data_IF_745880799990
#
_entry.id   IF_745880799990
#
_cell.length_a   1.000
_cell.length_b   1.000
_cell.length_c   1.000
_cell.angle_alpha   90.00
_cell.angle_beta   90.00
_cell.angle_gamma   90.00
#
_symmetry.space_group_name_H-M   'P 1'
#
loop_
_entity.id
_entity.type
_entity.pdbx_description
1 polymer ?
#
# COMPACT_ATOMS: atom_id res chain seq x y z
N UNK A 1 9.94 -23.12 17.30
CA UNK A 1 10.05 -21.75 16.42
C UNK A 1 10.77 -22.53 14.92
N UNK A 2 9.47 -22.53 14.00
CA UNK A 2 10.28 -22.99 12.56
C UNK A 2 10.38 -21.79 11.69
N UNK A 3 10.09 -20.78 12.02
CA UNK A 3 10.14 -19.14 11.22
C UNK A 3 8.90 -19.25 10.22
N UNK A 4 7.91 -19.89 10.62
CA UNK A 4 6.51 -19.58 10.62
C UNK A 4 5.35 -18.84 11.34
N UNK A 5 5.82 -16.96 10.64
CA UNK A 5 4.79 -16.45 11.73
C UNK A 5 3.54 -16.40 11.31
N UNK A 6 2.43 -16.62 12.32
CA UNK A 6 0.88 -16.90 12.25
C UNK A 6 0.28 -15.57 12.11
N UNK A 7 1.03 -14.76 12.24
CA UNK A 7 0.61 -12.83 12.30
C UNK A 7 -0.35 -12.77 13.54
N UNK A 8 -0.66 -12.94 14.14
CA UNK A 8 -1.36 -12.73 15.79
C UNK A 8 -1.41 -11.28 15.86
N UNK A 9 -0.72 -10.66 15.73
CA UNK A 9 -0.88 -8.87 15.17
C UNK A 9 -1.59 -8.53 14.43
N UNK A 10 -2.20 -9.73 13.79
CA UNK A 10 -3.57 -9.16 12.45
C UNK A 10 -4.65 -10.04 13.16
N UNK A 11 -4.98 -10.21 14.01
CA UNK A 11 -6.12 -11.25 14.51
C UNK A 11 -7.46 -9.79 14.79
N UNK A 12 -8.19 -10.30 14.56
CA UNK A 12 -9.45 -9.02 14.99
C UNK A 12 -9.36 -9.36 16.43
N UNK A 13 -9.82 -8.31 17.17
CA UNK A 13 -9.88 -8.38 18.69
C UNK A 13 -11.56 -7.51 18.98
N UNK A 14 -12.78 -7.97 19.48
CA UNK A 14 -13.97 -7.70 19.51
C UNK A 14 -14.12 -7.13 20.97
N UNK A 15 -14.53 -5.96 21.07
CA UNK A 15 -14.55 -5.67 22.26
C UNK A 15 -15.71 -4.44 22.03
N UNK A 16 -17.44 -4.74 23.25
CA UNK A 16 -18.21 -3.55 22.82
C UNK A 16 -19.09 -3.83 21.40
N UNK A 17 -18.78 -5.18 20.89
CA UNK A 17 -19.32 -5.46 19.51
C UNK A 17 -19.07 -4.21 18.13
N UNK A 18 -17.61 -3.52 18.88
CA UNK A 18 -17.38 -3.32 17.55
C UNK A 18 -15.41 -4.18 17.64
N UNK A 19 -15.01 -4.37 16.69
CA UNK A 19 -14.03 -5.04 15.72
C UNK A 19 -12.60 -4.24 15.37
N UNK A 20 -11.63 -4.22 16.05
CA UNK A 20 -10.75 -3.58 15.94
C UNK A 20 -9.08 -4.73 15.67
N UNK A 21 -8.13 -4.23 15.47
CA UNK A 21 -6.78 -4.44 15.02
C UNK A 21 -5.80 -4.12 15.68
N UNK A 22 -6.03 -3.75 17.08
CA UNK A 22 -5.14 -3.18 18.54
C UNK A 22 -3.50 -3.23 17.88
N UNK A 23 -3.07 -4.40 17.73
CA UNK A 23 -1.38 -4.96 17.12
C UNK A 23 -1.45 -4.90 16.07
N UNK A 24 -2.13 -3.96 14.53
CA UNK A 24 -1.89 -3.93 13.19
C UNK A 24 -0.90 -2.84 13.15
N UNK A 25 0.53 -2.74 13.50
CA UNK A 25 1.35 -1.93 13.08
C UNK A 25 1.31 -1.71 11.62
N UNK A 26 1.47 -0.02 11.48
CA UNK A 26 2.03 0.53 10.23
C UNK A 26 3.05 -0.05 9.87
N UNK A 27 3.56 -0.27 8.67
CA UNK A 27 4.60 -0.06 7.98
C UNK A 27 5.50 1.08 7.92
N UNK A 28 7.10 0.65 8.29
CA UNK A 28 7.67 1.67 8.96
C UNK A 28 8.37 2.26 7.31
N UNK A 29 8.17 3.66 6.81
CA UNK A 29 8.60 4.26 5.56
C UNK A 29 8.99 5.72 5.92
N UNK A 30 10.52 5.75 6.31
CA UNK A 30 11.31 7.04 6.25
C UNK A 30 10.68 7.90 4.97
N UNK A 31 10.41 7.81 3.78
CA UNK A 31 10.58 8.73 2.97
C UNK A 31 11.38 9.30 2.30
N UNK A 32 11.20 10.74 2.26
CA UNK A 32 12.12 11.64 1.92
C UNK A 32 13.15 12.24 3.62
N UNK A 33 12.13 11.99 4.27
CA UNK A 33 12.98 11.85 5.84
C UNK A 33 14.85 11.57 6.08
N UNK A 34 14.81 10.32 5.03
CA UNK A 34 16.09 9.36 5.09
C UNK A 34 16.97 10.54 4.79
N UNK A 35 17.32 12.17 4.17
CA UNK A 35 18.07 12.65 4.31
C UNK A 35 18.91 13.03 5.56
N UNK A 36 18.11 13.54 6.39
CA UNK A 36 18.15 13.77 7.93
C UNK A 36 19.15 12.69 8.35
N UNK A 37 18.81 11.31 8.32
CA UNK A 37 19.80 10.03 8.79
C UNK A 37 20.52 9.99 8.15
N UNK A 38 20.75 10.00 6.69
CA UNK A 38 22.54 10.56 6.00
C UNK A 38 22.95 11.74 6.32
N UNK A 39 22.01 12.80 7.02
CA UNK A 39 23.67 13.66 7.26
C UNK A 39 23.85 13.81 8.63
N UNK A 40 22.88 12.86 9.50
CA UNK A 40 23.61 12.37 10.72
C UNK A 40 24.28 11.69 11.07
N UNK A 41 25.15 10.70 10.07
CA UNK A 41 26.08 10.02 9.37
C UNK A 41 25.55 8.95 9.13
N UNK A 42 24.30 7.93 9.41
CA UNK A 42 24.11 7.03 8.61
C UNK A 42 24.22 6.54 7.56
N UNK A 43 25.05 5.34 7.44
CA UNK A 43 25.80 5.13 5.89
C UNK A 43 24.78 3.52 5.95
N UNK A 44 24.46 2.98 6.61
CA UNK A 44 23.68 1.70 6.38
C UNK A 44 21.95 1.55 7.14
N UNK A 45 21.33 1.23 5.45
CA UNK A 45 19.94 0.93 6.10
C UNK A 45 19.14 -0.23 5.34
N UNK A 46 18.75 -0.56 5.87
CA UNK A 46 17.99 -2.60 6.18
C UNK A 46 16.70 -1.96 5.64
N UNK A 47 16.46 -3.05 4.49
CA UNK A 47 15.07 -2.48 4.22
C UNK A 47 14.70 -4.24 4.11
N UNK A 48 13.31 -4.20 5.11
CA UNK A 48 12.17 -5.78 5.55
C UNK A 48 11.51 -5.83 4.35
N UNK A 49 11.69 -6.95 3.72
CA UNK A 49 10.75 -7.27 3.09
C UNK A 49 9.82 -8.64 3.23
N UNK A 50 10.00 -9.38 4.56
CA UNK A 50 9.43 -10.35 4.78
C UNK A 50 8.01 -10.89 4.33
N UNK A 51 7.22 -11.28 3.84
CA UNK A 51 5.71 -12.00 3.47
C UNK A 51 5.75 -10.87 2.52
N UNK A 52 6.43 -10.11 2.23
CA UNK A 52 6.08 -9.12 1.31
C UNK A 52 6.07 -9.82 -0.64
N UNK A 53 5.59 -9.28 -1.89
CA UNK A 53 5.45 -10.01 -3.01
C UNK A 53 7.09 -9.29 -3.98
N UNK A 54 7.64 -9.98 -4.55
CA UNK A 54 8.84 -9.40 -5.28
C UNK A 54 8.88 -8.30 -6.15
N UNK A 55 7.16 -8.40 -6.85
CA UNK A 55 7.20 -6.41 -7.32
C UNK A 55 7.46 -5.82 -6.18
N UNK A 56 6.79 -5.64 -5.17
CA UNK A 56 6.67 -4.63 -4.12
C UNK A 56 8.29 -4.53 -3.66
N UNK A 57 9.02 -5.47 -3.37
CA UNK A 57 10.51 -5.43 -2.80
C UNK A 57 11.15 -4.59 -3.83
N UNK A 58 11.00 -4.67 -5.01
CA UNK A 58 11.76 -4.35 -6.58
C UNK A 58 11.12 -2.65 -6.26
N UNK A 59 10.01 -2.32 -6.02
CA UNK A 59 9.54 -0.72 -6.12
C UNK A 59 10.11 -0.33 -5.00
N UNK A 60 10.12 -0.57 -3.54
CA UNK A 60 10.73 -0.15 -2.73
C UNK A 60 11.95 -0.32 -2.78
N UNK A 61 13.00 -0.54 -3.15
CA UNK A 61 14.59 -0.79 -3.30
C UNK A 61 15.09 0.10 -4.67
N UNK A 62 14.10 0.23 -5.49
CA UNK A 62 14.28 1.59 -6.69
C UNK A 62 14.04 2.59 -6.45
N UNK A 63 12.90 2.94 -5.28
CA UNK A 63 12.68 4.17 -4.84
C UNK A 63 13.74 4.65 -3.75
N UNK A 64 14.18 3.71 -3.01
CA UNK A 64 15.00 4.29 -1.94
C UNK A 64 16.29 4.20 -2.24
N UNK A 65 17.35 3.26 -3.52
CA UNK A 65 17.84 3.44 -4.44
C UNK A 65 18.15 5.25 -4.42
N UNK A 66 17.25 5.35 -6.04
CA UNK A 66 17.27 6.74 -6.18
C UNK A 66 17.19 7.94 -5.27
N UNK A 67 16.52 7.52 -4.51
CA UNK A 67 16.06 8.92 -3.43
C UNK A 67 17.56 9.31 -2.53
N UNK A 68 18.27 8.06 -2.20
CA UNK A 68 19.93 8.39 -1.54
C UNK A 68 20.53 8.59 -2.79
N UNK A 69 20.44 8.29 -4.18
CA UNK A 69 21.36 9.13 -5.18
C UNK A 69 20.79 10.46 -5.35
N UNK A 70 19.96 10.77 -5.11
CA UNK A 70 19.17 12.33 -5.52
C UNK A 70 19.96 13.07 -4.02
N UNK A 71 19.81 12.76 -2.98
CA UNK A 71 20.56 13.51 -2.09
C UNK A 71 21.74 13.17 -1.91
N UNK A 72 22.37 12.49 -2.39
CA UNK A 72 24.18 12.57 -2.61
C UNK A 72 24.20 13.78 -3.47
N UNK A 73 23.31 13.97 -4.38
CA UNK A 73 23.88 15.05 -5.73
C UNK A 73 22.70 15.67 -5.33
N UNK A 74 22.53 16.07 -3.95
CA UNK A 74 21.90 17.61 -3.54
C UNK A 74 21.04 17.99 -4.32
N UNK A 75 19.80 16.88 -4.59
CA UNK A 75 18.91 16.99 -4.99
C UNK A 75 17.56 16.45 -4.72
N UNK A 76 16.37 17.53 -3.99
CA UNK A 76 15.20 16.92 -3.34
C UNK A 76 14.00 15.81 -4.00
N UNK A 77 14.04 14.50 -3.76
CA UNK A 77 12.63 14.17 -4.30
C UNK A 77 11.88 14.31 -2.74
N UNK A 78 10.40 15.05 -3.44
CA UNK A 78 9.43 15.10 -2.82
C UNK A 78 8.37 13.86 -2.85
N UNK A 79 8.52 12.84 -3.39
CA UNK A 79 7.60 11.46 -3.58
C UNK A 79 7.70 10.60 -2.87
N UNK A 80 6.56 10.52 -2.57
CA UNK A 80 6.51 9.47 -1.06
C UNK A 80 6.87 7.73 -1.21
N UNK A 81 7.23 6.92 -0.80
CA UNK A 81 7.30 5.54 -1.42
C UNK A 81 6.17 5.01 -1.58
N UNK A 82 6.57 3.42 -2.03
CA UNK A 82 5.75 3.21 -2.39
C UNK A 82 4.76 2.24 -1.38
N UNK A 83 3.36 2.21 -1.35
CA UNK A 83 2.61 2.06 0.14
C UNK A 83 1.75 0.98 -1.03
N UNK A 84 1.71 -0.51 0.29
CA UNK A 84 0.55 -1.69 -0.24
C UNK A 84 -0.22 -1.33 1.16
N UNK A 85 0.32 -1.30 2.75
CA UNK A 85 -0.25 -0.91 3.44
C UNK A 85 -0.38 0.76 4.23
N UNK A 86 -0.86 1.30 5.20
CA UNK A 86 -0.83 2.84 5.83
C UNK A 86 0.79 2.31 6.66
N UNK A 87 1.02 3.65 6.58
CA UNK A 87 2.42 4.04 6.44
C UNK A 87 2.98 4.56 7.92
N UNK A 88 3.88 4.76 8.68
CA UNK A 88 3.89 5.56 9.63
C UNK A 88 5.61 6.02 9.57
N UNK A 89 6.22 7.04 10.01
CA UNK A 89 7.45 7.69 10.12
C UNK A 89 8.40 7.18 11.68
N UNK A 90 7.65 5.86 12.50
CA UNK A 90 8.21 5.08 13.28
C UNK A 90 7.97 6.29 14.38
N UNK A 91 8.84 5.74 15.66
CA UNK A 91 8.83 6.18 17.19
C UNK A 91 9.51 7.23 16.89
N UNK A 92 10.31 7.56 16.20
CA UNK A 92 11.36 8.29 16.06
C UNK A 92 10.72 9.50 15.47
N UNK A 93 9.77 9.95 14.83
CA UNK A 93 9.17 10.85 14.29
C UNK A 93 7.61 10.92 15.37
N UNK A 94 7.05 9.93 15.39
CA UNK A 94 5.59 9.95 15.72
C UNK A 94 5.63 8.76 17.13
N UNK A 95 5.44 9.57 18.17
CA UNK A 95 5.65 9.03 19.43
C UNK A 95 3.83 8.97 20.19
N UNK A 96 3.21 8.36 19.33
CA UNK A 96 1.88 8.23 19.72
C UNK A 96 1.91 7.09 19.12
N UNK A 97 1.11 5.95 20.21
CA UNK A 97 0.74 4.55 19.40
C UNK A 97 -0.07 4.47 18.66
N UNK A 98 -1.20 5.77 18.65
CA UNK A 98 -2.16 5.43 17.76
C UNK A 98 -1.73 6.06 15.96
N UNK A 99 -0.88 6.88 16.47
CA UNK A 99 -0.15 7.42 15.09
C UNK A 99 0.89 5.83 14.25
N UNK A 100 1.10 4.98 14.78
CA UNK A 100 1.89 3.78 14.62
C UNK A 100 0.82 2.33 14.30
N UNK A 101 -0.07 2.53 14.67
CA UNK A 101 -1.14 1.37 14.68
C UNK A 101 -2.30 1.56 13.68
N UNK A 102 -2.69 0.84 12.53
CA UNK A 102 -3.72 0.63 11.66
C UNK A 102 -4.70 -0.29 12.69
N UNK A 103 -5.71 0.72 13.15
CA UNK A 103 -6.49 -0.72 14.00
C UNK A 103 -8.20 -0.63 13.37
N UNK A 104 -7.39 -0.06 12.31
CA UNK A 104 -8.63 -0.72 10.78
C UNK A 104 -8.44 -1.24 9.86
N UNK A 105 -7.42 -1.80 9.64
CA UNK A 105 -6.73 -2.47 8.55
C UNK A 105 -5.72 -3.20 8.47
N UNK A 106 -5.84 -4.48 8.96
CA UNK A 106 -4.44 -5.35 9.53
C UNK A 106 -4.22 -6.01 8.37
N UNK A 107 -4.06 -5.58 7.06
CA UNK A 107 -3.96 -5.99 5.61
C UNK A 107 -3.49 -5.17 4.61
N UNK A 108 -2.94 -5.26 3.34
CA UNK A 108 -2.92 -4.56 2.59
C UNK A 108 -3.94 -4.09 2.37
N UNK A 109 -3.95 -2.76 2.15
CA UNK A 109 -4.91 -1.98 1.36
C UNK A 109 -4.76 -1.25 0.21
N UNK A 110 -3.40 -1.09 -0.08
CA UNK A 110 -3.34 -0.75 -1.42
C UNK A 110 -3.29 0.66 -1.45
N UNK A 111 -3.42 0.66 -2.88
CA UNK A 111 -3.52 2.15 -3.57
C UNK A 111 -4.65 2.59 -3.69
N UNK A 112 -5.92 3.57 -3.48
CA UNK A 112 -7.14 4.17 -3.80
C UNK A 112 -6.37 4.49 -5.57
N UNK A 113 -7.70 4.22 -6.23
CA UNK A 113 -7.02 4.36 -7.72
C UNK A 113 -8.67 4.48 -8.35
N UNK A 114 -9.86 4.57 -7.73
CA UNK A 114 -11.27 5.15 -8.25
C UNK A 114 -12.30 4.50 -7.52
N UNK A 115 -13.37 5.00 -8.37
CA UNK A 115 -15.18 4.52 -7.57
C UNK A 115 -15.42 3.45 -8.79
N UNK A 116 -15.87 2.27 -8.55
CA UNK A 116 -16.68 1.41 -9.58
C UNK A 116 -18.40 2.02 -9.17
N UNK A 117 -18.45 2.72 -10.77
CA UNK A 117 -19.73 3.12 -10.77
C UNK A 117 -20.83 2.44 -12.09
N UNK A 118 -20.66 0.88 -12.38
CA UNK A 118 -21.42 0.44 -12.51
C UNK A 118 -20.27 -0.98 -12.62
N UNK A 119 -21.42 -2.45 -12.05
CA UNK A 119 -21.45 -3.31 -12.10
C UNK A 119 -22.20 -3.83 -13.14
N UNK A 120 -21.24 -4.89 -13.97
CA UNK A 120 -22.45 -5.45 -15.30
C UNK A 120 -21.89 -7.26 -15.41
N UNK A 121 -22.55 -7.79 -15.68
CA UNK A 121 -22.21 -9.58 -15.75
C UNK A 121 -20.98 -9.74 -15.57
N UNK A 122 -19.94 -9.52 -16.55
CA UNK A 122 -18.68 -9.67 -17.12
C UNK A 122 -17.73 -8.68 -17.02
N UNK A 123 -18.44 -7.56 -16.75
CA UNK A 123 -17.39 -6.34 -16.34
C UNK A 123 -17.46 -5.30 -15.52
N UNK A 124 -17.03 -4.62 -14.94
CA UNK A 124 -17.57 -3.72 -14.13
C UNK A 124 -17.08 -1.72 -14.48
N UNK A 125 -17.22 -0.91 -14.39
CA UNK A 125 -17.01 0.20 -14.95
C UNK A 125 -16.09 1.24 -13.52
N UNK A 126 -14.86 1.96 -13.61
CA UNK A 126 -14.14 2.48 -12.52
C UNK A 126 -14.22 3.49 -13.37
N UNK A 127 -14.46 4.73 -12.43
CA UNK A 127 -14.06 6.43 -12.78
C UNK A 127 -12.34 6.62 -11.79
N UNK A 128 -11.45 6.52 -12.88
CA UNK A 128 -10.28 6.36 -12.31
C UNK A 128 -9.38 7.67 -13.03
N UNK A 129 -8.22 8.44 -12.72
CA UNK A 129 -7.09 9.34 -13.09
C UNK A 129 -6.05 8.67 -13.21
N UNK A 130 -5.81 7.11 -12.40
CA UNK A 130 -4.87 6.48 -11.92
C UNK A 130 -3.88 5.73 -13.12
N UNK A 131 -2.73 5.83 -13.40
CA UNK A 131 -1.89 4.92 -14.46
C UNK A 131 -2.38 3.92 -14.90
N UNK A 132 -2.68 3.03 -15.27
CA UNK A 132 -3.03 1.79 -15.56
C UNK A 132 -2.40 0.89 -16.24
N UNK A 133 -2.02 -0.23 -15.91
CA UNK A 133 -0.90 -1.10 -16.35
C UNK A 133 -1.64 -2.52 -16.72
N UNK A 134 -1.45 -3.31 -17.88
CA UNK A 134 -1.77 -4.96 -17.44
C UNK A 134 -1.04 -5.63 -16.41
N UNK A 135 -1.67 -6.59 -16.06
CA UNK A 135 -1.03 -6.93 -14.53
C UNK A 135 -0.96 -6.22 -13.15
N UNK A 136 -1.56 -4.68 -13.49
CA UNK A 136 -2.16 -4.82 -11.91
C UNK A 136 -3.59 -5.57 -11.19
N UNK A 137 -2.84 -5.70 -10.26
CA UNK A 137 -3.64 -6.46 -9.43
C UNK A 137 -4.88 -5.55 -8.27
N UNK A 138 -6.08 -5.86 -8.90
CA UNK A 138 -7.37 -4.95 -8.40
C UNK A 138 -8.07 -5.30 -7.26
N UNK A 139 -8.42 -4.65 -6.54
CA UNK A 139 -9.02 -5.07 -5.03
C UNK A 139 -10.41 -4.10 -4.85
N UNK A 140 -12.03 -4.64 -5.72
CA UNK A 140 -13.12 -3.94 -4.69
C UNK A 140 -13.02 -3.97 -3.22
N UNK A 141 -13.35 -3.14 -3.11
CA UNK A 141 -14.20 -3.54 -1.53
C UNK A 141 -15.26 -2.12 -1.45
N UNK A 142 -16.32 -2.59 -0.68
CA UNK A 142 -17.25 -2.15 -0.02
C UNK A 142 -16.87 -0.74 1.03
N UNK A 143 -18.37 0.32 1.06
CA UNK A 143 -17.80 1.26 1.91
C UNK A 143 -17.59 0.92 3.64
N UNK A 144 -17.27 -0.27 4.03
CA UNK A 144 -16.75 -0.61 5.38
C UNK A 144 -15.32 -0.82 4.73
N UNK A 145 -14.82 -1.19 3.29
CA UNK A 145 -13.60 -1.45 3.62
C UNK A 145 -13.28 -3.28 3.36
N UNK A 146 -14.61 -4.06 3.81
CA UNK A 146 -14.70 -5.27 3.37
C UNK A 146 -14.41 -5.25 1.32
N UNK A 147 -13.75 -6.56 1.12
CA UNK A 147 -13.49 -7.08 0.41
C UNK A 147 -14.37 -7.52 -0.42
N UNK A 148 -14.75 -7.14 -1.84
CA UNK A 148 -16.06 -7.72 -2.34
C UNK A 148 -15.26 -8.55 -3.48
N UNK A 149 -14.48 -8.02 -4.27
CA UNK A 149 -13.53 -8.81 -5.42
C UNK A 149 -12.28 -8.05 -5.42
N UNK A 150 -11.59 -9.47 -6.01
CA UNK A 150 -9.94 -9.24 -6.19
C UNK A 150 -9.69 -9.66 -7.82
N UNK A 151 -8.94 -9.12 -8.14
CA UNK A 151 -8.84 -9.93 -9.55
C UNK A 151 -7.24 -8.98 -10.46
N UNK A 152 -6.75 -9.45 -11.35
CA UNK A 152 -5.62 -9.02 -11.98
C UNK A 152 -5.95 -8.64 -13.60
N UNK A 153 -5.78 -7.06 -13.62
CA UNK A 153 -6.29 -6.02 -14.63
C UNK A 153 -5.59 -6.91 -15.97
N UNK A 154 -6.37 -7.84 -16.56
CA UNK A 154 -5.76 -8.54 -18.01
C UNK A 154 -6.68 -7.99 -19.35
N UNK A 155 -7.44 -7.87 -19.37
CA UNK A 155 -8.51 -7.66 -20.02
C UNK A 155 -9.37 -6.12 -20.02
N UNK A 156 -9.12 -5.31 -20.38
CA UNK A 156 -9.56 -3.42 -20.20
C UNK A 156 -9.69 -2.90 -21.05
N UNK A 157 -10.71 -2.31 -21.42
CA UNK A 157 -10.84 -0.92 -22.15
C UNK A 157 -10.77 0.59 -21.05
N UNK A 158 -9.38 1.40 -21.10
CA UNK A 158 -9.39 2.47 -21.13
C UNK A 158 -9.92 4.12 -22.37
N UNK A 159 -10.90 4.56 -21.53
CA UNK A 159 -11.09 6.23 -22.08
C UNK A 159 -10.51 7.21 -21.11
N UNK A 160 -9.60 7.71 -21.86
CA UNK A 160 -8.19 8.59 -21.23
C UNK A 160 -8.74 9.62 -20.96
N UNK A 161 -10.04 10.24 -21.86
CA UNK A 161 -10.68 11.46 -21.63
C UNK A 161 -12.01 11.53 -21.03
N UNK A 162 -12.29 10.34 -20.68
CA UNK A 162 -13.34 10.37 -19.64
C UNK A 162 -12.96 9.95 -18.57
N UNK A 163 -11.38 9.34 -18.31
CA UNK A 163 -11.40 9.31 -16.91
C UNK A 163 -11.89 7.45 -16.81
N UNK A 164 -12.42 6.99 -17.47
CA UNK A 164 -13.52 5.88 -17.38
C UNK A 164 -12.14 4.18 -17.74
N UNK A 165 -12.51 3.30 -17.24
CA UNK A 165 -11.88 1.52 -17.04
C UNK A 165 -12.83 0.68 -17.05
N UNK A 166 -12.80 0.19 -18.30
CA UNK A 166 -13.81 -0.89 -18.08
C UNK A 166 -12.82 -2.02 -17.94
N UNK A 167 -12.83 -3.00 -16.87
CA UNK A 167 -12.35 -4.33 -16.58
C UNK A 167 -13.21 -5.22 -16.50
N UNK A 168 -13.10 -6.76 -17.60
CA UNK A 168 -13.41 -6.95 -18.09
C UNK A 168 -12.80 -8.58 -17.14
N UNK A 169 -14.08 -9.12 -15.97
CA UNK A 169 -13.89 -9.68 -15.12
C UNK A 169 -15.28 -10.72 -15.10
N UNK A 170 -15.04 -11.70 -14.50
CA UNK A 170 -16.32 -13.05 -14.10
C UNK A 170 -16.48 -12.90 -12.70
N UNK A 171 -17.71 -12.11 -12.07
CA UNK A 171 -17.76 -11.76 -11.04
C UNK A 171 -18.76 -13.36 -10.48
N UNK A 172 -17.87 -14.40 -10.01
CA UNK A 172 -18.83 -15.63 -10.01
C UNK A 172 -18.56 -15.67 -8.03
#
# INVERSE_FOLDING_TARGET
NRGRCLQPCRYPFTASGTTRYPFSMKDLAVGPTLADYIHAGITNFKIEGRLKSTWYIKEVVSYYRKLIDSIIEGKMIKKEPPKLRTTSKGYMCDSSYHKLVDSENPGVVGTYIGNVTQLKKNSCIISTTYPLQKGLRLRIVDSSGKKIFEGTLLQYKYDKKKNILEWHVSFN
#
